data_IF_208544075733
#
_entry.id   IF_208544075733
#
_cell.length_a   1.000
_cell.length_b   1.000
_cell.length_c   1.000
_cell.angle_alpha   90.00
_cell.angle_beta   90.00
_cell.angle_gamma   90.00
#
_symmetry.space_group_name_H-M   'P 1'
#
loop_
_entity.id
_entity.type
_entity.pdbx_description
1 polymer ?
#
# COMPACT_ATOMS: atom_id res chain seq x y z
N UNK A 1 -12.71 0.66 -5.76
CA UNK A 1 -12.26 -0.03 -6.70
C UNK A 1 -10.88 -0.46 -6.55
N UNK A 2 -10.85 -1.65 -7.25
CA UNK A 2 -9.16 -2.09 -7.39
C UNK A 2 -9.56 -2.82 -8.93
N UNK A 3 -8.44 -2.46 -9.59
CA UNK A 3 -8.57 -3.31 -11.27
C UNK A 3 -7.62 -4.38 -10.58
N UNK A 4 -8.57 -5.55 -11.02
CA UNK A 4 -8.19 -6.81 -10.68
C UNK A 4 -7.13 -7.32 -11.43
N UNK A 5 -5.79 -7.86 -11.53
CA UNK A 5 -4.89 -8.39 -11.63
C UNK A 5 -5.87 -9.77 -12.91
N UNK A 6 -7.16 -10.34 -12.64
CA UNK A 6 -7.79 -11.46 -13.13
C UNK A 6 -8.75 -10.62 -14.13
N UNK A 7 -8.69 -9.28 -14.99
CA UNK A 7 -9.11 -8.57 -15.50
C UNK A 7 -9.19 -9.51 -17.16
N UNK A 8 -8.54 -10.22 -17.18
CA UNK A 8 -8.25 -11.03 -18.58
C UNK A 8 -9.25 -12.26 -18.30
N UNK A 9 -10.02 -12.82 -17.28
CA UNK A 9 -11.18 -13.57 -17.26
C UNK A 9 -12.52 -14.07 -17.87
N UNK A 10 -12.76 -12.47 -18.06
CA UNK A 10 -14.09 -11.87 -18.99
C UNK A 10 -13.47 -11.33 -20.57
N UNK A 11 -12.39 -11.86 -20.98
CA UNK A 11 -12.11 -11.19 -22.32
C UNK A 11 -12.10 -10.28 -22.96
N UNK A 12 -12.26 -8.90 -21.89
CA UNK A 12 -12.58 -7.56 -21.67
C UNK A 12 -11.19 -7.06 -22.12
N UNK A 13 -10.85 -6.05 -23.15
CA UNK A 13 -9.94 -5.53 -22.93
C UNK A 13 -9.32 -4.60 -22.01
N UNK A 14 -8.16 -3.84 -21.47
CA UNK A 14 -7.94 -3.73 -20.22
C UNK A 14 -8.87 -1.78 -19.95
N UNK A 15 -9.17 -1.10 -21.38
CA UNK A 15 -9.70 -0.09 -20.99
C UNK A 15 -11.45 0.01 -21.17
N UNK A 16 -11.69 -1.22 -21.25
CA UNK A 16 -13.31 -1.79 -20.70
C UNK A 16 -13.85 -1.32 -19.06
N UNK A 17 -12.88 -1.43 -18.57
CA UNK A 17 -12.96 -1.59 -16.80
C UNK A 17 -12.54 -0.15 -16.40
N UNK A 18 -11.29 0.51 -17.39
CA UNK A 18 -11.30 1.90 -17.08
C UNK A 18 -12.26 2.93 -17.24
N UNK A 19 -13.30 2.30 -18.75
CA UNK A 19 -14.41 3.48 -18.93
C UNK A 19 -15.29 3.05 -18.03
N UNK A 20 -15.91 1.49 -17.23
CA UNK A 20 -16.69 1.88 -16.33
C UNK A 20 -16.04 2.78 -15.21
N UNK A 21 -14.73 2.26 -14.57
CA UNK A 21 -14.11 3.28 -13.79
C UNK A 21 -14.46 4.51 -13.39
N UNK A 22 -14.02 5.32 -14.55
CA UNK A 22 -14.30 6.23 -15.13
C UNK A 22 -15.99 7.05 -14.97
N UNK A 23 -16.81 6.44 -15.48
CA UNK A 23 -18.00 6.35 -15.37
C UNK A 23 -18.86 6.40 -13.85
N UNK A 24 -17.97 5.61 -12.65
CA UNK A 24 -18.73 5.18 -11.71
C UNK A 24 -18.28 6.61 -11.11
N UNK A 25 -16.86 7.16 -11.24
CA UNK A 25 -16.02 8.16 -10.55
C UNK A 25 -17.42 9.49 -10.95
N UNK A 26 -17.40 9.56 -12.25
CA UNK A 26 -17.80 11.21 -12.38
C UNK A 26 -19.22 11.05 -11.95
N UNK A 27 -19.96 9.49 -11.73
CA UNK A 27 -21.43 9.55 -10.81
C UNK A 27 -21.05 9.85 -9.06
N UNK A 28 -20.13 9.26 -9.26
CA UNK A 28 -20.01 8.77 -7.92
C UNK A 28 -20.05 10.57 -6.93
N UNK A 29 -18.48 11.73 -7.79
CA UNK A 29 -18.60 12.88 -7.53
C UNK A 29 -19.77 13.82 -7.65
N UNK A 30 -20.52 13.73 -8.50
CA UNK A 30 -21.99 14.36 -9.00
C UNK A 30 -22.78 13.74 -8.27
N UNK A 31 -22.77 12.76 -7.65
CA UNK A 31 -24.02 12.07 -6.57
C UNK A 31 -24.14 13.10 -5.27
N UNK A 32 -23.22 14.03 -5.00
CA UNK A 32 -23.38 14.58 -3.90
C UNK A 32 -23.10 14.06 -2.56
N UNK A 33 -22.35 13.05 -2.64
CA UNK A 33 -21.96 11.88 -1.37
C UNK A 33 -20.92 12.45 -0.74
N UNK A 34 -20.24 13.03 -1.24
CA UNK A 34 -19.03 13.69 -0.31
C UNK A 34 -19.70 14.89 -0.40
N UNK A 35 -19.55 15.52 1.25
CA UNK A 35 -20.37 16.18 1.97
C UNK A 35 -19.40 17.49 1.79
N UNK A 36 -19.62 19.12 2.52
CA UNK A 36 -18.57 19.92 2.97
C UNK A 36 -17.83 19.77 3.58
N UNK A 37 -16.97 18.44 4.65
CA UNK A 37 -16.71 17.94 5.27
C UNK A 37 -15.52 17.49 4.76
N UNK A 38 -15.54 16.84 3.54
CA UNK A 38 -14.84 15.83 2.61
C UNK A 38 -15.44 14.34 2.90
N UNK A 39 -15.85 14.33 3.78
CA UNK A 39 -16.86 13.15 4.34
C UNK A 39 -17.92 12.50 3.86
N UNK A 40 -17.98 11.07 3.14
CA UNK A 40 -18.78 10.12 2.70
C UNK A 40 -20.15 10.26 3.18
N UNK A 41 -21.49 10.18 3.14
CA UNK A 41 -22.79 9.72 3.76
C UNK A 41 -22.81 8.53 2.91
N UNK A 42 -23.86 7.81 4.05
CA UNK A 42 -24.15 6.25 3.28
C UNK A 42 -24.81 6.17 2.17
N UNK A 43 -25.36 7.15 1.94
CA UNK A 43 -26.19 6.93 0.94
C UNK A 43 -26.87 7.65 0.09
N UNK A 44 -28.05 8.07 -0.67
CA UNK A 44 -28.76 9.06 -1.56
C UNK A 44 -30.16 8.35 -1.34
N UNK A 45 -31.12 9.20 -1.29
CA UNK A 45 -32.50 9.33 -0.76
C UNK A 45 -33.15 9.81 -1.88
N UNK A 46 -34.52 9.52 -2.85
CA UNK A 46 -35.32 10.21 -3.21
C UNK A 46 -35.82 11.68 -1.78
N UNK A 47 -35.54 11.05 -0.68
CA UNK A 47 -35.89 12.18 0.34
C UNK A 47 -35.03 13.04 1.69
N UNK A 48 -35.36 14.08 1.00
CA UNK A 48 -34.78 15.40 2.08
C UNK A 48 -35.33 15.47 3.52
N UNK A 49 -35.21 14.32 4.67
CA UNK A 49 -35.90 14.09 6.12
C UNK A 49 -37.61 14.02 5.60
N UNK A 50 -38.16 13.69 4.75
CA UNK A 50 -39.77 14.02 5.00
C UNK A 50 -40.21 13.15 6.20
N UNK A 51 -40.92 13.83 7.32
CA UNK A 51 -41.84 13.00 8.10
C UNK A 51 -43.26 12.58 7.36
N UNK A 52 -42.69 11.22 8.17
CA UNK A 52 -43.97 10.24 7.24
C UNK A 52 -44.47 10.12 6.34
N UNK A 53 -44.32 9.60 5.51
CA UNK A 53 -44.76 9.18 3.96
C UNK A 53 -44.67 7.77 3.29
N UNK A 54 -45.90 6.80 2.73
CA UNK A 54 -45.98 5.47 2.51
C UNK A 54 -44.61 5.46 1.81
N UNK A 55 -44.63 4.28 2.03
CA UNK A 55 -43.60 2.84 1.45
C UNK A 55 -44.07 3.01 -0.32
N UNK A 56 -44.96 2.70 -0.51
CA UNK A 56 -45.57 2.87 -2.45
C UNK A 56 -45.38 4.46 -2.82
N UNK A 57 -45.34 5.40 -1.83
CA UNK A 57 -44.94 7.00 -2.68
C UNK A 57 -43.35 7.03 -3.17
N UNK A 58 -42.43 6.50 -2.14
CA UNK A 58 -41.34 6.13 -2.43
C UNK A 58 -40.85 5.32 -3.75
N UNK A 59 -41.42 4.43 -3.95
CA UNK A 59 -41.57 3.97 -5.32
C UNK A 59 -41.11 4.61 -6.68
N UNK A 60 -42.51 5.97 -6.72
CA UNK A 60 -42.27 6.80 -7.40
C UNK A 60 -41.22 7.87 -7.82
N UNK A 61 -41.01 8.15 -6.82
CA UNK A 61 -40.19 9.02 -6.45
C UNK A 61 -38.15 8.53 -7.21
N UNK A 62 -38.43 7.33 -6.88
CA UNK A 62 -36.89 6.68 -7.77
C UNK A 62 -37.24 7.19 -9.43
N UNK A 63 -38.01 7.49 -9.84
CA UNK A 63 -38.19 7.44 -11.48
C UNK A 63 -38.23 8.78 -11.78
N UNK A 64 -38.41 9.61 -10.85
CA UNK A 64 -38.05 11.09 -11.30
C UNK A 64 -36.82 11.69 -11.27
N UNK A 65 -35.61 10.86 -10.85
CA UNK A 65 -33.98 11.11 -11.37
C UNK A 65 -33.96 11.79 -9.64
N UNK A 66 -34.58 12.44 -8.73
CA UNK A 66 -33.90 13.15 -7.34
C UNK A 66 -33.40 12.62 -6.18
N UNK A 67 -32.14 12.48 -6.57
CA UNK A 67 -31.25 11.50 -5.92
C UNK A 67 -30.65 12.56 -4.87
N UNK A 68 -30.75 12.76 -3.71
CA UNK A 68 -29.80 13.71 -2.97
C UNK A 68 -29.31 13.02 -1.52
N UNK A 69 -28.50 13.43 -1.49
CA UNK A 69 -27.46 12.77 -0.29
C UNK A 69 -28.05 12.87 0.95
N UNK A 70 -28.57 11.37 1.62
CA UNK A 70 -29.57 11.44 2.59
C UNK A 70 -28.90 11.87 3.98
N UNK A 71 -27.70 12.57 4.05
CA UNK A 71 -26.87 12.69 5.13
C UNK A 71 -27.13 12.04 6.68
N UNK A 72 -26.88 10.64 6.48
CA UNK A 72 -26.45 9.36 6.72
C UNK A 72 -25.20 9.26 7.49
N UNK A 73 -24.82 8.35 8.36
CA UNK A 73 -23.62 8.08 9.07
C UNK A 73 -22.13 7.55 8.20
N UNK A 74 -21.17 8.54 8.67
CA UNK A 74 -20.08 8.91 7.57
C UNK A 74 -18.86 7.40 7.85
N UNK A 75 -19.96 6.38 7.84
CA UNK A 75 -18.73 5.03 8.44
C UNK A 75 -17.07 5.24 7.68
N UNK A 76 -16.45 4.53 8.58
CA UNK A 76 -14.84 4.70 7.91
C UNK A 76 -14.55 3.98 7.06
N UNK A 77 -15.36 2.98 6.30
CA UNK A 77 -15.18 1.97 4.99
C UNK A 77 -15.36 2.58 3.81
N UNK A 78 -16.60 3.69 3.98
CA UNK A 78 -16.92 4.70 3.08
C UNK A 78 -15.89 5.56 2.21
N UNK A 79 -15.27 5.84 3.54
CA UNK A 79 -14.37 6.97 3.21
C UNK A 79 -13.18 5.93 2.95
N UNK A 80 -13.26 5.15 3.17
CA UNK A 80 -11.61 4.00 2.08
C UNK A 80 -11.82 3.81 1.40
N UNK A 81 -12.88 3.10 0.70
CA UNK A 81 -12.80 2.37 -0.48
C UNK A 81 -12.44 2.90 -1.61
N UNK A 82 -12.86 4.38 -1.69
CA UNK A 82 -13.07 5.30 -2.71
C UNK A 82 -11.26 5.90 -3.13
N UNK A 83 -10.63 6.03 -1.99
CA UNK A 83 -8.90 6.35 -1.90
C UNK A 83 -7.72 5.56 -2.92
N UNK A 84 -7.81 3.71 -2.68
CA UNK A 84 -7.52 3.59 -3.39
C UNK A 84 -7.95 2.94 -5.23
N UNK A 85 -9.17 3.64 -4.82
CA UNK A 85 -9.78 4.06 -6.38
C UNK A 85 -9.29 4.73 -6.79
N UNK A 86 -9.39 5.96 -6.70
CA UNK A 86 -8.80 7.05 -6.66
C UNK A 86 -7.18 7.92 -7.49
N UNK A 87 -6.38 6.41 -6.48
CA UNK A 87 -5.12 5.94 -6.25
C UNK A 87 -4.71 5.57 -8.36
N UNK A 88 -5.73 4.33 -7.61
CA UNK A 88 -5.47 3.78 -9.34
C UNK A 88 -6.00 4.51 -10.41
N UNK A 89 -6.83 5.21 -10.35
CA UNK A 89 -7.63 6.18 -11.85
C UNK A 89 -6.67 7.37 -11.98
N UNK A 90 -5.29 7.53 -11.00
CA UNK A 90 -4.64 8.37 -10.99
C UNK A 90 -3.73 7.90 -11.64
N UNK A 91 -3.42 6.66 -11.41
CA UNK A 91 -1.48 6.08 -12.04
C UNK A 91 -2.65 5.56 -13.69
N UNK A 92 -3.80 5.60 -14.26
CA UNK A 92 -4.38 4.99 -15.04
C UNK A 92 -3.99 6.45 -16.09
N UNK A 93 -4.55 7.37 -15.72
CA UNK A 93 -5.06 8.62 -16.22
C UNK A 93 -4.23 10.04 -15.94
N UNK A 94 -3.22 10.01 -15.14
CA UNK A 94 -2.61 10.96 -14.46
C UNK A 94 -3.27 12.17 -13.99
N UNK A 95 -4.13 12.34 -13.76
CA UNK A 95 -5.03 13.38 -13.36
C UNK A 95 -4.97 13.51 -12.23
N UNK A 96 -4.58 14.61 -11.51
CA UNK A 96 -3.94 14.91 -10.32
C UNK A 96 -4.87 14.93 -9.44
N UNK A 97 -6.22 15.28 -9.74
CA UNK A 97 -7.10 15.83 -9.09
C UNK A 97 -7.87 14.99 -8.13
N UNK A 98 -7.58 13.73 -8.73
CA UNK A 98 -8.23 12.28 -8.43
C UNK A 98 -7.37 12.35 -6.66
N UNK A 99 -6.05 12.62 -6.75
CA UNK A 99 -4.95 12.43 -5.39
C UNK A 99 -5.65 13.57 -4.41
N UNK A 100 -6.06 15.14 -5.35
CA UNK A 100 -6.23 16.05 -3.89
C UNK A 100 -7.87 16.14 -3.46
N UNK A 101 -8.91 15.21 -4.08
CA UNK A 101 -9.94 14.03 -3.64
C UNK A 101 -9.10 13.37 -2.33
N UNK A 102 -8.66 12.36 -2.82
CA UNK A 102 -8.66 11.15 -2.34
C UNK A 102 -8.00 11.46 -0.56
N UNK A 103 -6.82 12.56 -0.84
CA UNK A 103 -6.12 13.19 0.50
C UNK A 103 -7.36 13.93 1.11
N UNK A 104 -7.82 14.88 0.69
CA UNK A 104 -9.38 15.73 1.74
C UNK A 104 -9.85 14.59 2.37
N UNK A 105 -10.28 13.25 1.83
CA UNK A 105 -11.37 12.34 2.37
C UNK A 105 -10.21 11.32 3.05
N UNK A 106 -9.13 11.41 3.36
CA UNK A 106 -8.21 10.43 4.02
C UNK A 106 -8.08 11.79 5.34
N UNK A 107 -7.64 13.59 4.90
CA UNK A 107 -7.41 14.21 6.29
C UNK A 107 -8.85 14.31 6.75
N UNK A 108 -9.61 14.29 6.13
CA UNK A 108 -11.24 14.61 6.90
C UNK A 108 -11.40 13.61 8.14
N UNK A 109 -11.23 12.21 7.56
CA UNK A 109 -11.29 11.22 8.58
C UNK A 109 -10.33 11.02 9.45
N UNK A 110 -9.15 10.94 9.57
CA UNK A 110 -8.19 11.05 10.61
C UNK A 110 -8.54 12.19 11.34
N UNK A 111 -9.03 13.50 11.25
CA UNK A 111 -9.83 14.52 11.75
C UNK A 111 -10.67 14.38 12.63
N UNK A 112 -11.91 13.73 12.08
CA UNK A 112 -13.31 13.71 12.65
C UNK A 112 -13.66 12.85 13.11
N UNK A 113 -12.94 11.14 12.64
CA UNK A 113 -13.41 10.18 13.04
C UNK A 113 -12.62 9.06 14.09
N UNK A 114 -12.05 9.74 14.97
CA UNK A 114 -11.02 9.66 15.85
C UNK A 114 -12.26 9.96 17.14
N UNK A 115 -11.10 9.15 18.20
CA UNK A 115 -11.20 9.72 19.64
C UNK A 115 -10.12 10.87 20.06
N UNK A 116 -10.06 11.39 21.45
CA UNK A 116 -9.17 12.23 21.67
C UNK A 116 -7.85 12.02 21.79
N UNK A 117 -7.41 10.74 21.55
CA UNK A 117 -6.00 10.27 21.76
C UNK A 117 -5.29 10.10 20.09
N UNK A 118 -6.47 10.82 19.11
CA UNK A 118 -5.94 10.43 17.92
C UNK A 118 -6.53 8.92 17.14
N UNK A 119 -6.99 8.34 18.11
CA UNK A 119 -7.29 6.72 17.45
C UNK A 119 -8.59 6.56 16.72
N UNK A 120 -8.18 6.20 15.28
CA UNK A 120 -10.14 5.74 14.71
C UNK A 120 -11.07 5.15 15.29
N UNK A 121 -12.01 5.40 15.15
CA UNK A 121 -13.41 5.29 15.81
C UNK A 121 -14.12 4.80 14.35
N UNK A 122 -15.33 4.03 14.85
CA UNK A 122 -17.13 4.20 14.13
C UNK A 122 -17.89 4.88 14.94
N UNK A 123 -18.74 5.15 14.18
CA UNK A 123 -19.92 6.58 15.06
C UNK A 123 -20.73 5.55 15.66
N UNK A 124 -20.79 3.96 15.78
CA UNK A 124 -21.30 3.15 16.23
C UNK A 124 -20.99 2.71 17.80
N UNK A 125 -19.40 3.23 18.11
CA UNK A 125 -18.44 2.43 19.19
C UNK A 125 -19.16 3.03 20.48
N UNK A 126 -19.44 1.98 21.57
CA UNK A 126 -19.69 0.25 21.52
C UNK A 126 -20.29 -0.12 21.06
N UNK A 127 -20.94 0.10 20.40
CA UNK A 127 -22.74 -0.73 19.97
C UNK A 127 -22.70 -1.10 18.52
N UNK A 128 -21.67 -1.50 17.90
CA UNK A 128 -21.48 -1.43 16.48
C UNK A 128 -22.17 -3.08 16.16
N UNK A 129 -22.16 -3.38 15.04
CA UNK A 129 -22.80 -4.59 14.36
C UNK A 129 -21.74 -5.52 13.76
N UNK A 130 -21.67 -6.53 13.72
CA UNK A 130 -20.57 -6.97 12.73
C UNK A 130 -19.76 -6.83 11.59
N UNK A 131 -20.99 -6.08 10.98
CA UNK A 131 -20.62 -5.72 9.49
C UNK A 131 -19.32 -4.71 9.79
N UNK A 132 -20.43 -3.37 10.94
CA UNK A 132 -19.42 -1.98 11.10
C UNK A 132 -17.93 -2.64 12.04
N UNK A 133 -17.92 -3.55 12.59
CA UNK A 133 -16.85 -4.00 13.60
C UNK A 133 -15.75 -4.16 12.39
N UNK A 134 -15.52 -4.51 10.87
CA UNK A 134 -14.93 -4.37 10.12
C UNK A 134 -14.54 -3.21 9.41
N UNK A 135 -15.34 -2.48 9.45
CA UNK A 135 -14.96 -0.78 8.56
C UNK A 135 -13.94 -0.03 8.58
N UNK A 136 -13.20 -0.22 10.15
CA UNK A 136 -12.07 0.77 10.31
C UNK A 136 -10.38 -0.23 10.10
N UNK A 137 -11.10 -1.75 9.54
CA UNK A 137 -9.91 -2.38 8.96
C UNK A 137 -9.89 -1.77 6.99
N UNK A 138 -10.78 -1.84 6.97
CA UNK A 138 -11.40 -1.27 5.73
C UNK A 138 -10.15 -0.14 5.24
N UNK A 139 -10.83 1.06 6.01
CA UNK A 139 -10.22 2.33 6.00
C UNK A 139 -9.12 2.62 6.22
N UNK A 140 -8.18 1.79 7.09
CA UNK A 140 -6.14 1.60 6.79
C UNK A 140 -5.84 1.22 6.19
N UNK A 141 -6.64 0.14 5.60
CA UNK A 141 -6.03 -1.24 4.34
C UNK A 141 -5.58 0.35 2.87
N UNK A 142 -6.80 0.81 2.72
CA UNK A 142 -7.27 1.73 1.37
C UNK A 142 -6.21 2.87 1.59
N UNK A 143 -6.26 3.65 2.92
CA UNK A 143 -5.33 4.69 3.04
C UNK A 143 -3.83 4.40 3.11
N UNK A 144 -3.45 3.03 3.33
CA UNK A 144 -2.08 2.58 2.67
C UNK A 144 -1.83 2.32 1.60
N UNK A 145 -3.14 2.16 0.52
CA UNK A 145 -2.57 1.90 -0.83
C UNK A 145 -2.99 2.84 -1.52
N UNK A 146 -3.18 4.47 -1.11
CA UNK A 146 -2.99 6.09 -1.67
C UNK A 146 -1.22 5.81 -1.26
N UNK A 147 -0.98 5.88 -0.10
CA UNK A 147 0.26 6.68 0.41
C UNK A 147 1.16 6.30 -0.47
N UNK A 148 1.64 5.20 -1.50
CA UNK A 148 2.73 5.03 -2.54
C UNK A 148 2.40 5.86 -3.65
N UNK A 149 1.05 6.78 -3.79
CA UNK A 149 0.74 7.37 -5.01
C UNK A 149 1.20 9.06 -4.62
N UNK A 150 1.35 9.37 -3.32
CA UNK A 150 1.58 10.71 -3.24
C UNK A 150 2.85 11.39 -2.94
N UNK A 151 3.31 12.41 -3.41
CA UNK A 151 4.41 12.96 -3.46
C UNK A 151 5.15 14.09 -2.35
N UNK A 152 4.19 14.52 -2.08
CA UNK A 152 4.23 15.48 -0.53
C UNK A 152 4.47 14.69 0.86
N UNK A 153 5.55 14.86 1.32
CA UNK A 153 6.22 14.28 2.65
C UNK A 153 5.35 14.05 3.48
N UNK A 154 4.87 15.50 3.96
CA UNK A 154 4.27 16.00 5.19
C UNK A 154 2.57 14.80 5.31
N UNK A 155 2.05 14.79 4.45
CA UNK A 155 0.86 14.27 4.03
C UNK A 155 0.87 12.50 4.37
N UNK A 156 2.21 12.08 3.52
CA UNK A 156 2.73 10.37 3.82
C UNK A 156 3.15 10.49 5.37
N UNK A 157 3.75 11.26 5.66
CA UNK A 157 4.54 11.06 7.16
C UNK A 157 3.46 11.14 8.08
N UNK A 158 2.06 12.06 7.94
CA UNK A 158 1.00 12.07 9.03
C UNK A 158 0.30 10.48 8.48
N UNK A 159 -0.03 10.18 7.57
CA UNK A 159 -0.69 8.99 7.24
C UNK A 159 0.18 7.73 7.64
N UNK A 160 1.35 7.81 8.06
CA UNK A 160 1.64 6.69 8.31
C UNK A 160 2.07 6.79 9.65
N UNK A 161 2.50 7.67 10.61
CA UNK A 161 2.73 7.82 12.06
C UNK A 161 1.12 7.65 12.36
N UNK A 162 -0.37 8.16 11.75
CA UNK A 162 -1.94 7.59 11.75
C UNK A 162 -1.79 6.27 11.99
N UNK A 163 -1.28 5.55 11.42
CA UNK A 163 -1.20 3.84 11.06
C UNK A 163 -0.57 3.33 12.12
N UNK A 164 0.70 3.53 12.38
CA UNK A 164 1.83 3.26 13.63
C UNK A 164 0.96 3.53 14.74
N UNK A 165 0.52 4.88 15.28
CA UNK A 165 -0.15 5.26 16.70
C UNK A 165 -1.49 3.95 16.40
N UNK A 166 -2.07 3.99 15.51
CA UNK A 166 -3.41 3.22 16.04
C UNK A 166 -2.64 1.65 16.05
N UNK A 167 -1.89 1.05 15.48
CA UNK A 167 -1.40 -0.59 15.81
C UNK A 167 -0.67 -0.65 17.54
N UNK A 168 -0.14 0.45 17.41
CA UNK A 168 0.74 0.60 18.64
C UNK A 168 -0.77 0.81 19.79
N UNK A 169 -1.63 0.88 19.88
CA UNK A 169 -2.57 0.69 20.99
C UNK A 169 -3.44 0.04 20.49
N UNK A 170 -3.85 -0.97 19.58
CA UNK A 170 -4.17 -2.24 18.99
C UNK A 170 -3.67 -3.06 19.91
N UNK A 171 -2.07 -3.17 19.49
CA UNK A 171 -1.04 -4.49 19.92
C UNK A 171 -0.82 -4.28 21.43
N UNK A 172 -0.54 -3.16 22.20
CA UNK A 172 -0.69 -2.65 23.60
C UNK A 172 -1.86 -2.81 24.37
N UNK A 173 -2.82 -2.86 23.75
CA UNK A 173 -4.11 -2.06 24.98
C UNK A 173 -5.49 -2.81 24.65
N UNK A 174 -5.16 -3.39 23.38
CA UNK A 174 -6.65 -3.84 22.86
C UNK A 174 -6.72 -5.49 22.10
N UNK A 175 -5.21 -5.89 22.75
CA UNK A 175 -5.74 -7.74 22.92
C UNK A 175 -6.40 -7.84 23.60
N UNK A 176 -7.27 -8.93 23.52
CA UNK A 176 -7.98 -9.79 24.48
C UNK A 176 -7.19 -10.98 25.25
N UNK A 177 -7.17 -11.23 26.63
CA UNK A 177 -6.25 -11.86 27.02
C UNK A 177 -6.65 -13.55 26.85
N UNK A 178 -8.51 -13.45 26.72
CA UNK A 178 -8.99 -15.09 26.88
C UNK A 178 -8.73 -15.97 25.74
N UNK A 179 -8.17 -15.02 24.44
CA UNK A 179 -7.87 -15.89 23.15
C UNK A 179 -7.22 -15.42 22.42
N UNK A 180 -6.36 -14.01 22.81
CA UNK A 180 -5.56 -13.41 21.95
C UNK A 180 -5.83 -12.12 20.22
N UNK A 181 -7.35 -12.56 20.66
CA UNK A 181 -8.29 -11.83 19.30
C UNK A 181 -7.96 -10.28 20.03
N UNK A 182 -8.92 -9.41 18.78
CA UNK A 182 -9.02 -7.86 19.10
C UNK A 182 -10.43 -6.73 19.37
N UNK A 183 -10.63 -6.06 20.16
CA UNK A 183 -11.35 -5.23 20.57
C UNK A 183 -11.69 -4.52 19.33
N UNK A 184 -13.10 -4.36 18.85
CA UNK A 184 -13.79 -3.28 18.17
C UNK A 184 -13.22 -2.05 18.33
N UNK A 185 -13.02 -1.45 19.64
CA UNK A 185 -12.37 -0.25 20.22
C UNK A 185 -10.42 0.08 20.44
N UNK A 186 -10.24 0.30 19.36
CA UNK A 186 -8.77 0.47 18.99
C UNK A 186 -8.54 2.17 20.47
N UNK A 187 -8.71 2.89 20.77
CA UNK A 187 -8.39 3.88 21.73
C UNK A 187 -8.07 3.58 23.07
N UNK A 188 -6.95 3.62 23.92
CA UNK A 188 -6.30 3.40 24.68
C UNK A 188 -7.64 4.08 26.15
N UNK A 189 -8.07 5.31 25.98
CA UNK A 189 -9.15 5.83 27.00
C UNK A 189 -10.19 4.94 27.01
N UNK A 190 -10.48 4.10 26.09
CA UNK A 190 -11.92 3.52 26.63
C UNK A 190 -12.41 2.63 27.78
N UNK A 191 -12.82 3.37 28.62
CA UNK A 191 -13.24 2.43 29.71
C UNK A 191 -13.63 1.00 29.72
N UNK A 192 -14.25 0.50 28.48
CA UNK A 192 -14.89 -0.77 28.24
C UNK A 192 -13.64 -2.13 27.93
N UNK A 193 -14.38 -3.23 28.10
CA UNK A 193 -13.66 -4.31 28.34
C UNK A 193 -13.49 -4.86 27.20
N UNK A 194 -12.08 -5.55 26.54
CA UNK A 194 -12.33 -6.37 25.26
C UNK A 194 -12.72 -7.23 25.06
N UNK A 195 -13.40 -8.21 26.08
CA UNK A 195 -13.77 -9.40 25.85
C UNK A 195 -15.36 -9.27 25.01
N UNK A 196 -16.22 -8.71 25.38
CA UNK A 196 -17.84 -8.52 24.94
C UNK A 196 -17.04 -7.49 23.92
N UNK A 197 -17.05 -6.98 23.19
CA UNK A 197 -16.63 -6.41 22.12
C UNK A 197 -15.39 -6.76 20.89
N UNK A 198 -14.95 -8.41 21.13
CA UNK A 198 -14.38 -9.10 20.04
C UNK A 198 -15.24 -9.87 19.23
N UNK A 199 -15.10 -9.72 18.30
CA UNK A 199 -15.24 -11.10 17.64
C UNK A 199 -13.88 -10.96 15.59
N UNK A 200 -14.65 -11.90 15.22
CA UNK A 200 -14.28 -12.44 13.98
C UNK A 200 -13.64 -11.04 12.70
N UNK A 201 -14.48 -9.67 12.74
CA UNK A 201 -14.51 -9.19 12.04
C UNK A 201 -13.66 -7.85 13.13
N UNK A 202 -13.47 -7.42 14.30
CA UNK A 202 -12.85 -6.98 14.90
C UNK A 202 -11.74 -7.03 14.81
N UNK A 203 -11.07 -8.42 15.12
CA UNK A 203 -10.21 -9.74 14.51
C UNK A 203 -9.16 -9.01 13.17
N UNK A 204 -10.36 -9.41 12.15
CA UNK A 204 -10.16 -8.81 11.00
C UNK A 204 -9.60 -7.10 10.95
N UNK A 205 -10.40 -6.47 11.25
CA UNK A 205 -10.00 -4.97 11.30
C UNK A 205 -8.46 -4.74 11.62
N UNK A 206 -7.87 -5.56 12.95
CA UNK A 206 -6.71 -5.18 13.45
C UNK A 206 -6.07 -6.28 12.25
N UNK A 207 -6.33 -6.88 12.34
CA UNK A 207 -5.36 -7.18 11.09
C UNK A 207 -5.07 -6.62 9.83
N UNK A 208 -5.91 -5.98 9.20
CA UNK A 208 -5.75 -5.17 8.13
C UNK A 208 -4.94 -4.18 8.77
N UNK A 209 -4.86 -3.56 9.70
CA UNK A 209 -4.74 -2.60 10.50
C UNK A 209 -2.80 -2.53 10.46
N UNK A 210 -2.38 -3.65 11.29
CA UNK A 210 -1.28 -4.68 10.97
C UNK A 210 -0.53 -5.48 10.04
N UNK A 211 -1.03 -5.24 8.84
CA UNK A 211 -0.45 -5.74 7.31
C UNK A 211 -0.76 -3.68 6.65
N UNK A 212 -1.41 -3.09 7.08
CA UNK A 212 -0.92 -2.14 6.75
C UNK A 212 0.04 -1.20 7.12
N UNK A 213 0.38 -1.56 8.36
CA UNK A 213 1.58 -0.86 8.57
C UNK A 213 3.18 -1.74 8.48
N UNK A 214 2.55 -2.82 8.31
CA UNK A 214 3.75 -4.00 7.82
C UNK A 214 4.47 -3.62 6.27
N UNK A 215 3.75 -3.13 5.52
CA UNK A 215 3.24 -2.73 3.68
C UNK A 215 3.95 -1.40 3.92
N UNK A 216 3.42 -0.23 4.43
CA UNK A 216 3.88 1.11 4.79
C UNK A 216 5.10 1.43 5.56
N UNK A 217 5.48 0.50 6.20
CA UNK A 217 6.55 0.69 6.98
C UNK A 217 7.60 0.86 5.83
N UNK A 218 8.67 1.89 5.67
CA UNK A 218 10.13 2.13 5.22
C UNK A 218 11.22 0.78 5.62
N UNK A 219 11.25 -0.08 4.68
CA UNK A 219 12.42 -1.13 4.95
C UNK A 219 12.92 -1.02 6.13
N UNK A 220 13.06 -1.46 7.27
CA UNK A 220 13.57 -1.29 8.32
C UNK A 220 15.35 -1.30 8.07
N UNK A 221 15.88 0.09 8.24
CA UNK A 221 17.30 0.51 8.15
C UNK A 221 18.32 -0.79 8.98
N UNK A 222 18.17 -1.93 8.25
CA UNK A 222 20.05 -3.00 8.35
C UNK A 222 20.61 -2.26 8.11
N UNK A 223 21.55 -1.46 8.53
CA UNK A 223 22.90 -1.12 7.26
C UNK A 223 22.50 -0.80 6.58
N UNK A 224 22.38 0.46 6.31
CA UNK A 224 22.74 1.44 4.64
C UNK A 224 23.31 0.20 3.41
N UNK A 225 22.16 -0.57 3.21
CA UNK A 225 22.60 -1.17 1.92
C UNK A 225 22.81 -0.25 0.22
N UNK A 226 23.30 0.07 -0.05
CA UNK A 226 23.64 1.06 -1.08
C UNK A 226 23.69 0.26 -2.21
N UNK A 227 22.84 -1.19 -2.04
CA UNK A 227 23.27 -2.56 -2.60
C UNK A 227 21.39 -3.01 -3.36
N UNK A 228 21.13 -1.71 -4.68
CA UNK A 228 19.92 -2.90 -5.09
C UNK A 228 19.63 -3.80 -5.53
N UNK A 229 19.08 -4.89 -5.76
CA UNK A 229 18.86 -5.95 -6.57
C UNK A 229 18.49 -5.70 -8.17
N UNK A 230 19.35 -5.95 -8.79
CA UNK A 230 18.97 -5.50 -10.57
C UNK A 230 18.07 -6.86 -11.03
N UNK A 231 18.13 -8.08 -10.23
CA UNK A 231 17.76 -9.16 -10.47
C UNK A 231 18.25 -10.43 -10.28
N UNK A 232 17.74 -11.39 -10.84
CA UNK A 232 18.34 -12.84 -10.66
C UNK A 232 19.27 -13.32 -12.13
N UNK A 233 20.29 -13.88 -11.80
CA UNK A 233 21.56 -14.37 -13.02
C UNK A 233 22.73 -13.66 -12.17
N UNK A 234 23.63 -13.61 -13.19
CA UNK A 234 24.97 -13.46 -12.33
C UNK A 234 25.46 -11.76 -13.03
N UNK A 235 26.04 -11.00 -12.02
CA UNK A 235 26.37 -9.95 -12.84
C UNK A 235 27.28 -10.13 -14.41
N UNK A 236 27.24 -9.51 -14.74
CA UNK A 236 28.62 -9.54 -16.01
C UNK A 236 29.02 -8.05 -16.58
N UNK A 237 30.30 -7.94 -17.31
CA UNK A 237 30.25 -6.68 -17.48
C UNK A 237 29.62 -6.06 -18.71
N UNK A 238 29.97 -5.67 -19.62
CA UNK A 238 29.91 -5.58 -21.16
C UNK A 238 31.84 -6.81 -22.84
N UNK A 239 33.28 -8.09 -22.79
CA UNK A 239 33.77 -8.49 -23.31
C UNK A 239 33.65 -10.16 -22.63
N UNK A 240 32.37 -10.29 -22.18
CA UNK A 240 31.56 -11.65 -21.06
C UNK A 240 32.46 -12.39 -19.61
N UNK A 241 33.37 -11.55 -19.54
CA UNK A 241 34.50 -12.08 -19.32
C UNK A 241 34.93 -12.29 -17.42
N UNK A 242 35.70 -12.59 -16.99
CA UNK A 242 36.12 -12.81 -15.49
C UNK A 242 37.20 -11.91 -15.46
N UNK A 243 37.13 -10.30 -14.54
CA UNK A 243 38.14 -9.73 -14.33
C UNK A 243 38.95 -10.32 -13.07
N UNK A 244 39.46 -9.88 -12.21
CA UNK A 244 40.02 -10.73 -11.11
C UNK A 244 39.34 -10.77 -9.82
N UNK A 245 38.87 -12.15 -9.91
CA UNK A 245 38.08 -12.50 -8.37
C UNK A 245 38.48 -12.17 -7.24
N UNK A 246 38.57 -11.81 -6.27
CA UNK A 246 38.30 -12.37 -4.48
C UNK A 246 37.66 -13.67 -4.81
N UNK A 247 37.70 -14.58 -5.40
CA UNK A 247 36.75 -15.93 -5.14
C UNK A 247 37.46 -17.02 -3.94
N UNK A 248 36.03 -16.73 -2.86
CA UNK A 248 36.47 -17.29 -1.73
C UNK A 248 35.21 -18.23 -1.65
N UNK A 249 35.64 -19.58 -1.75
CA UNK A 249 34.27 -20.97 -1.68
C UNK A 249 34.14 -20.52 -0.37
N UNK A 250 32.65 -21.23 -0.10
CA UNK A 250 31.72 -21.64 1.35
C UNK A 250 31.45 -19.77 2.10
N UNK A 251 31.56 -18.70 1.20
CA UNK A 251 31.08 -17.44 1.80
C UNK A 251 29.58 -17.43 1.71
N UNK A 252 28.90 -16.92 2.78
CA UNK A 252 27.65 -16.55 2.27
C UNK A 252 27.21 -15.27 1.81
N UNK A 253 25.53 -15.15 1.67
CA UNK A 253 25.48 -13.96 0.95
C UNK A 253 25.87 -12.58 1.41
N UNK A 254 25.14 -12.40 2.77
CA UNK A 254 25.90 -11.00 4.08
C UNK A 254 27.19 -10.97 3.99
N UNK A 255 28.01 -11.93 4.07
CA UNK A 255 29.56 -11.68 4.09
C UNK A 255 30.19 -11.64 2.84
N UNK A 256 29.03 -12.24 1.86
CA UNK A 256 29.82 -11.64 0.65
C UNK A 256 29.54 -9.85 0.03
N UNK A 257 28.01 -9.20 0.99
CA UNK A 257 27.69 -8.11 0.90
C UNK A 257 28.71 -7.31 1.62
N UNK A 258 28.83 -7.84 3.05
CA UNK A 258 29.86 -6.94 3.78
C UNK A 258 31.00 -6.41 3.10
N UNK A 259 31.73 -7.69 2.69
CA UNK A 259 33.04 -7.77 1.75
C UNK A 259 32.83 -6.39 0.71
N UNK A 260 31.71 -6.45 -0.16
CA UNK A 260 31.60 -5.55 -1.05
C UNK A 260 31.36 -4.29 -0.53
N UNK A 261 30.86 -4.21 0.69
CA UNK A 261 30.08 -3.18 1.22
C UNK A 261 32.17 -1.94 1.53
N UNK A 262 32.68 -3.20 1.93
CA UNK A 262 34.45 -2.45 2.27
C UNK A 262 35.37 -1.96 1.36
N UNK A 263 35.14 -2.87 0.16
CA UNK A 263 35.78 -2.35 -0.94
C UNK A 263 35.35 -1.08 -1.82
N UNK A 264 36.46 0.39 -1.78
CA UNK A 264 35.99 1.30 -2.27
C UNK A 264 35.80 1.43 -3.98
N UNK A 265 36.29 0.62 -4.95
CA UNK A 265 36.48 0.10 -6.28
C UNK A 265 34.74 -0.53 -6.35
N UNK A 266 34.29 -0.92 -5.10
CA UNK A 266 33.41 -2.19 -5.58
C UNK A 266 32.05 -1.28 -6.21
N UNK A 267 31.72 -2.16 -7.16
CA UNK A 267 30.16 -1.65 -8.02
C UNK A 267 29.16 -2.36 -8.01
N UNK A 268 29.63 -3.79 -8.36
CA UNK A 268 28.69 -5.29 -8.17
C UNK A 268 28.66 -5.96 -7.94
N UNK A 269 27.97 -7.04 -6.94
CA UNK A 269 28.46 -8.15 -6.48
C UNK A 269 27.51 -9.67 -7.20
N UNK A 270 28.41 -10.61 -7.00
CA UNK A 270 27.59 -12.01 -7.90
C UNK A 270 27.63 -12.95 -6.18
N UNK A 271 26.47 -13.66 -5.57
CA UNK A 271 26.65 -14.63 -4.91
C UNK A 271 26.33 -15.58 -5.76
N UNK A 272 26.50 -17.15 -4.97
CA UNK A 272 26.13 -17.95 -5.61
C UNK A 272 26.24 -19.45 -5.26
N UNK A 273 25.10 -20.54 -5.32
CA UNK A 273 25.05 -22.16 -4.91
C UNK A 273 25.51 -22.79 -6.61
N UNK A 274 26.68 -23.40 -6.02
CA UNK A 274 27.03 -24.38 -6.73
C UNK A 274 26.39 -25.48 -6.80
N UNK A 275 26.58 -26.71 -8.27
CA UNK A 275 26.59 -28.01 -8.02
C UNK A 275 27.55 -28.08 -7.23
N UNK A 276 26.90 -29.50 -5.95
CA UNK A 276 27.86 -30.19 -5.06
C UNK A 276 27.83 -29.21 -3.71
N UNK A 277 26.98 -28.02 -4.02
CA UNK A 277 26.79 -27.13 -2.44
C UNK A 277 27.70 -26.41 -1.95
N UNK A 278 28.88 -26.24 -2.70
CA UNK A 278 29.71 -24.98 -2.77
C UNK A 278 29.24 -23.80 -2.90
N UNK A 279 29.30 -22.73 -2.23
CA UNK A 279 28.82 -21.56 -2.60
C UNK A 279 29.89 -20.59 -2.66
N UNK A 280 29.84 -19.59 -3.62
CA UNK A 280 30.80 -18.08 -3.54
C UNK A 280 30.55 -17.18 -4.03
N UNK A 281 31.31 -15.90 -3.45
CA UNK A 281 31.06 -14.92 -3.90
C UNK A 281 32.11 -14.70 -4.95
N UNK A 282 31.58 -13.57 -6.24
CA UNK A 282 32.48 -12.29 -6.65
C UNK A 282 32.00 -10.65 -6.63
N UNK A 283 33.10 -10.38 -6.24
CA UNK A 283 32.81 -8.51 -5.95
C UNK A 283 33.06 -8.02 -7.27
N UNK A 284 32.79 -7.12 -8.07
CA UNK A 284 33.43 -6.29 -9.23
C UNK A 284 33.66 -5.11 -9.27
N UNK A 285 35.13 -4.64 -9.54
CA UNK A 285 35.77 -3.29 -8.88
C UNK A 285 35.87 -2.92 -10.25
N UNK A 286 35.92 -1.80 -10.64
CA UNK A 286 36.39 -0.79 -11.73
C UNK A 286 37.63 -1.09 -12.21
N UNK A 287 37.78 -0.64 -13.55
CA UNK A 287 39.29 -0.71 -14.15
C UNK A 287 39.39 0.09 -14.78
N UNK A 288 38.29 0.68 -16.08
CA UNK A 288 38.44 0.73 -17.21
C UNK A 288 37.20 1.19 -18.26
N UNK A 289 36.46 2.24 -17.95
CA UNK A 289 35.44 2.59 -18.54
C UNK A 289 35.04 2.30 -20.44
N UNK A 290 36.61 2.21 -21.25
CA UNK A 290 36.38 1.63 -22.17
C UNK A 290 36.13 0.08 -22.66
N UNK A 291 36.34 -0.52 -21.23
CA UNK A 291 36.49 -2.20 -21.51
C UNK A 291 34.82 -2.99 -21.70
N UNK A 292 33.61 -2.08 -22.46
CA UNK A 292 32.95 -2.72 -22.48
C UNK A 292 31.94 -3.91 -23.16
N UNK A 293 31.33 -4.95 -22.51
CA UNK A 293 30.17 -5.65 -23.50
C UNK A 293 28.92 -5.08 -24.93
N UNK A 294 29.05 -6.00 -25.83
CA UNK A 294 28.95 -5.86 -27.37
C UNK A 294 27.46 -5.98 -27.03
N UNK A 295 26.68 -4.88 -27.42
CA UNK A 295 25.00 -4.81 -27.54
C UNK A 295 24.66 -4.34 -25.92
N UNK A 296 25.29 -3.20 -25.05
CA UNK A 296 25.55 -3.31 -23.83
C UNK A 296 26.17 -1.31 -23.88
N UNK A 297 26.05 -0.27 -22.72
CA UNK A 297 26.51 0.86 -22.77
C UNK A 297 26.15 1.87 -22.01
N UNK A 298 27.25 2.14 -21.50
CA UNK A 298 26.86 3.14 -20.36
C UNK A 298 26.28 4.32 -20.54
N UNK A 299 24.75 4.67 -20.51
CA UNK A 299 24.02 6.14 -20.14
C UNK A 299 25.28 7.03 -19.94
N UNK A 300 25.69 8.37 -20.33
CA UNK A 300 26.42 8.77 -20.11
C UNK A 300 27.71 9.02 -19.12
N UNK A 301 28.27 7.70 -19.39
CA UNK A 301 29.71 7.32 -19.32
C UNK A 301 30.07 7.14 -17.56
N UNK A 302 28.45 6.36 -16.92
CA UNK A 302 28.40 6.89 -15.28
C UNK A 302 28.07 5.21 -15.26
N UNK A 303 28.63 4.66 -14.12
CA UNK A 303 28.32 2.62 -14.48
C UNK A 303 26.59 2.40 -13.41
N UNK A 304 25.80 2.66 -14.16
CA UNK A 304 24.62 2.63 -13.51
C UNK A 304 23.36 2.17 -14.01
N UNK A 305 23.58 1.74 -15.18
CA UNK A 305 22.15 0.53 -15.45
C UNK A 305 22.55 -0.84 -16.38
N UNK A 306 21.80 -1.53 -16.50
CA UNK A 306 22.83 -3.13 -16.66
C UNK A 306 21.16 -3.68 -16.94
N UNK A 307 21.09 -4.40 -18.71
CA UNK A 307 19.74 -5.62 -18.58
C UNK A 307 19.70 -6.64 -19.15
N UNK A 308 20.08 -7.77 -18.80
CA UNK A 308 19.77 -9.60 -19.25
C UNK A 308 18.85 -9.99 -20.32
N UNK A 309 19.93 -10.84 -20.91
CA UNK A 309 18.85 -12.15 -22.00
C UNK A 309 19.08 -13.78 -21.43
N UNK A 310 18.54 -14.24 -20.88
CA UNK A 310 18.47 -16.15 -21.20
C UNK A 310 18.31 -16.55 -19.66
N UNK A 311 17.46 -17.79 -19.06
CA UNK A 311 17.12 -18.47 -18.94
C UNK A 311 18.53 -19.24 -18.12
N UNK A 312 18.87 -19.52 -16.55
CA UNK A 312 17.07 -20.04 -16.00
C UNK A 312 17.66 -20.02 -14.52
N UNK A 313 18.37 -20.64 -13.37
CA UNK A 313 17.60 -20.39 -11.90
C UNK A 313 18.60 -19.79 -11.09
N UNK A 314 18.21 -19.22 -10.08
CA UNK A 314 18.43 -18.20 -8.94
C UNK A 314 19.99 -18.71 -8.37
N UNK A 315 20.75 -17.00 -8.90
CA UNK A 315 20.75 -16.51 -7.16
C UNK A 315 20.81 -14.81 -7.85
N UNK A 316 20.75 -13.72 -6.89
CA UNK A 316 20.77 -12.07 -7.27
C UNK A 316 21.79 -11.87 -7.41
N UNK A 317 22.13 -10.60 -8.71
CA UNK A 317 23.34 -9.58 -8.77
C UNK A 317 22.89 -8.10 -8.28
N UNK A 318 23.46 -7.42 -7.89
CA UNK A 318 23.54 -6.36 -7.03
C UNK A 318 24.46 -5.01 -7.17
N UNK A 319 23.56 -4.32 -7.31
CA UNK A 319 24.74 -3.09 -8.16
C UNK A 319 24.67 -2.07 -7.10
N UNK A 320 25.86 -1.02 -6.81
CA UNK A 320 25.89 0.21 -5.72
C UNK A 320 25.32 1.44 -6.58
N UNK A 321 24.55 1.62 -6.04
CA UNK A 321 24.14 3.16 -5.69
C UNK A 321 25.33 3.79 -4.83
N UNK A 322 25.59 4.94 -5.85
CA UNK A 322 26.38 5.56 -5.48
C UNK A 322 25.91 7.39 -5.37
#
# INVERSE_FOLDING_TARGET
MRLHPYAALLDRPPTYYLDWALKEWQWFERSGLINGNYLINDGLSSFSQATSTSYRENLNRLRDGTCLNNNGTTWTYNQGVILSGLALLYNATRNTTLLDIAQKIADATIQRLIYSDGILKEPCEPNCNDDQKLFKGIFVRHLAYLVPYLTDAAHVQQYLSFLQQNAESVWTSRRCEADGLYSLIWSNQSSNSCEPLRNTSSTSAAWDLFISVAKTKPPSIRSSSNWTLLGLGNCMDDKNASMPNFSKMNVTEPVCRATADQDQGAVAYDHQLGCNGFQFCRIRTLSDPHLAPQGWSYENGTARNVTRTNKFPVTGCFLRLV
#
